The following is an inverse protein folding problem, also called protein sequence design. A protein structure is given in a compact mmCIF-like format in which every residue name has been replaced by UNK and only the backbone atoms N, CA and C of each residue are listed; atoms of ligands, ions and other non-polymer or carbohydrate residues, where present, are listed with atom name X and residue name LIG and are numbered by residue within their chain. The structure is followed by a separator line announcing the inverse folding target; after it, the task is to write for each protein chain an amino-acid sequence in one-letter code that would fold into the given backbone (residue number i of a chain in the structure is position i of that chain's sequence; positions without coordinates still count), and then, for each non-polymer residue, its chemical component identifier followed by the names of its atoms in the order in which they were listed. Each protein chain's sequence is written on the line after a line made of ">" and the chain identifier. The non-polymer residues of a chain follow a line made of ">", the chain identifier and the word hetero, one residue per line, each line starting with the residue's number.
data_IF_803865601685
#
_entry.id   IF_803865601685
#
_cell.length_a   1.000
_cell.length_b   1.000
_cell.length_c   1.000
_cell.angle_alpha   90.00
_cell.angle_beta   90.00
_cell.angle_gamma   90.00
#
_symmetry.space_group_name_H-M   'P 1'
#
loop_
_entity.id
_entity.type
_entity.pdbx_description
1 polymer ?
#
# COMPACT_ATOMS: atom_id res chain seq x y z
N UNK A 1 20.76 -48.36 59.07
CA UNK A 1 20.50 -47.80 57.51
C UNK A 1 21.81 -47.04 57.36
N UNK A 2 22.19 -47.17 56.03
CA UNK A 2 23.54 -46.57 55.74
C UNK A 2 23.67 -45.48 55.26
N UNK A 3 24.46 -44.12 56.00
CA UNK A 3 24.02 -42.74 55.32
C UNK A 3 24.51 -42.43 54.13
N UNK A 4 25.53 -43.32 53.73
CA UNK A 4 26.03 -43.04 52.24
C UNK A 4 24.63 -42.99 51.28
N UNK A 5 23.74 -44.05 51.39
CA UNK A 5 22.69 -43.87 50.42
C UNK A 5 21.81 -42.50 50.52
N UNK A 6 21.48 -41.84 51.24
CA UNK A 6 20.94 -40.73 51.62
C UNK A 6 21.50 -39.56 50.77
N UNK A 7 23.14 -39.56 50.66
CA UNK A 7 23.75 -38.57 50.01
C UNK A 7 23.65 -39.04 48.65
N UNK A 8 23.85 -39.96 47.80
CA UNK A 8 23.53 -39.93 46.93
C UNK A 8 22.28 -39.85 46.02
N UNK A 9 20.98 -39.73 46.52
CA UNK A 9 19.51 -39.96 46.03
C UNK A 9 19.56 -38.11 46.39
N UNK A 10 20.21 -37.68 47.49
CA UNK A 10 20.19 -35.96 47.55
C UNK A 10 20.86 -35.22 46.42
N UNK A 11 21.85 -35.94 45.98
CA UNK A 11 22.57 -34.98 44.61
C UNK A 11 21.86 -35.33 43.45
N UNK A 12 21.21 -36.71 43.18
CA UNK A 12 20.66 -36.65 41.95
C UNK A 12 19.50 -35.99 42.01
N UNK A 13 18.72 -35.93 42.72
CA UNK A 13 17.48 -34.78 42.98
C UNK A 13 18.06 -33.45 42.57
N UNK A 14 19.01 -32.86 43.02
CA UNK A 14 19.42 -31.68 42.95
C UNK A 14 20.13 -31.55 41.47
N UNK A 15 20.58 -32.29 40.71
CA UNK A 15 21.19 -32.80 39.45
C UNK A 15 19.80 -32.58 38.67
N UNK A 16 18.78 -33.52 38.88
CA UNK A 16 18.10 -33.26 37.95
C UNK A 16 16.94 -32.33 38.22
N UNK A 17 16.95 -31.86 39.28
CA UNK A 17 16.54 -30.24 39.78
C UNK A 17 17.09 -29.21 38.59
N UNK A 18 18.39 -29.13 38.43
CA UNK A 18 19.33 -28.59 37.95
C UNK A 18 19.00 -28.08 36.18
N UNK A 19 18.94 -29.80 35.74
CA UNK A 19 18.85 -30.22 34.37
C UNK A 19 17.60 -29.51 34.09
N UNK A 20 16.52 -29.88 34.66
CA UNK A 20 15.21 -29.26 34.38
C UNK A 20 14.91 -27.56 34.43
N UNK A 21 16.03 -26.90 35.49
CA UNK A 21 15.83 -25.39 35.11
C UNK A 21 16.42 -25.42 33.98
N UNK A 22 17.77 -25.81 33.67
CA UNK A 22 18.41 -25.59 32.39
C UNK A 22 17.34 -26.14 30.90
N UNK A 23 17.01 -26.84 31.33
CA UNK A 23 15.86 -27.30 29.95
C UNK A 23 14.60 -26.21 30.32
N UNK A 24 14.17 -25.59 31.26
CA UNK A 24 13.06 -24.51 31.21
C UNK A 24 13.37 -23.06 30.53
N UNK A 25 14.82 -22.86 30.63
CA UNK A 25 15.60 -21.62 30.38
C UNK A 25 15.77 -21.54 28.33
N UNK A 26 15.86 -22.75 27.91
CA UNK A 26 15.70 -23.06 26.25
C UNK A 26 14.36 -22.70 25.84
N UNK A 27 13.84 -21.94 26.63
CA UNK A 27 12.45 -21.84 25.67
C UNK A 27 12.84 -20.95 24.08
N UNK A 28 12.21 -21.73 22.86
CA UNK A 28 12.39 -21.05 22.13
C UNK A 28 12.20 -19.67 21.68
N UNK A 29 12.57 -18.74 21.23
CA UNK A 29 11.72 -17.80 20.86
C UNK A 29 10.95 -17.56 19.87
N UNK A 30 9.74 -17.51 19.92
CA UNK A 30 8.85 -17.08 19.62
C UNK A 30 9.61 -16.38 18.43
N UNK A 31 9.40 -17.17 17.18
CA UNK A 31 8.94 -16.69 16.13
C UNK A 31 8.20 -15.97 15.19
N UNK A 32 8.15 -14.92 14.57
CA UNK A 32 6.98 -14.37 13.90
C UNK A 32 7.13 -13.99 12.32
N UNK A 33 5.80 -14.33 11.91
CA UNK A 33 6.08 -15.00 10.15
C UNK A 33 5.35 -13.44 10.17
N UNK A 34 6.23 -12.67 8.81
CA UNK A 34 5.42 -11.62 8.13
C UNK A 34 5.32 -11.46 6.70
N UNK A 35 3.80 -12.10 6.17
CA UNK A 35 4.04 -11.80 4.23
C UNK A 35 3.78 -10.16 4.19
N UNK A 36 4.30 -9.74 2.90
CA UNK A 36 4.22 -8.71 2.09
C UNK A 36 3.84 -8.68 1.16
N UNK A 37 2.66 -8.15 1.31
CA UNK A 37 1.68 -8.63 -0.21
C UNK A 37 1.84 -6.97 -1.20
N UNK A 38 2.61 -6.85 -2.03
CA UNK A 38 2.47 -5.63 -3.46
C UNK A 38 1.51 -5.72 -4.25
N UNK A 39 1.21 -4.39 -4.52
CA UNK A 39 0.10 -4.44 -5.99
C UNK A 39 0.96 -4.66 -6.88
N UNK A 40 2.02 -3.97 -7.37
CA UNK A 40 3.03 -3.92 -8.11
C UNK A 40 4.63 -4.02 -7.79
N UNK A 41 5.62 -4.17 -9.43
CA UNK A 41 6.70 -4.04 -9.05
C UNK A 41 7.40 -2.06 -9.80
N UNK A 42 6.90 -1.20 -9.04
CA UNK A 42 7.37 0.13 -9.55
C UNK A 42 8.28 0.75 -8.49
N UNK A 43 9.14 1.52 -8.34
CA UNK A 43 10.79 1.54 -8.13
C UNK A 43 10.07 2.17 -6.73
N UNK A 44 8.47 2.63 -6.56
CA UNK A 44 8.40 3.01 -4.81
C UNK A 44 8.26 1.69 -3.87
N UNK A 45 7.51 0.89 -4.90
CA UNK A 45 6.86 -0.80 -4.04
C UNK A 45 8.71 -1.43 -3.20
N UNK A 46 9.77 -1.01 -4.83
CA UNK A 46 11.17 -1.55 -4.62
C UNK A 46 11.56 -1.21 -2.98
N UNK A 47 11.25 0.28 -2.94
CA UNK A 47 12.11 0.71 -1.65
C UNK A 47 11.13 0.69 -0.32
N UNK A 48 10.03 0.61 -0.70
CA UNK A 48 9.10 0.40 0.20
C UNK A 48 9.68 -0.97 0.69
N UNK A 49 9.94 -2.13 -0.33
CA UNK A 49 10.15 -3.46 0.45
C UNK A 49 11.73 -3.25 0.92
N UNK A 50 12.98 -2.88 0.28
CA UNK A 50 14.16 -2.64 0.54
C UNK A 50 14.21 -1.89 2.19
N UNK A 51 13.59 -0.96 2.56
CA UNK A 51 13.57 -0.38 3.82
C UNK A 51 12.57 -1.61 5.02
N UNK A 52 11.79 -2.22 4.60
CA UNK A 52 11.15 -3.64 5.47
C UNK A 52 12.23 -4.50 5.80
N UNK A 53 12.78 -4.96 4.40
CA UNK A 53 13.58 -6.00 4.77
C UNK A 53 15.43 -5.30 5.91
N UNK A 54 15.42 -3.83 5.59
CA UNK A 54 16.46 -3.60 6.39
C UNK A 54 16.13 -3.65 7.77
N UNK A 55 14.97 -3.21 8.08
CA UNK A 55 13.92 -3.08 9.76
C UNK A 55 13.88 -4.11 9.85
N UNK A 56 13.78 -5.78 9.49
CA UNK A 56 13.30 -6.80 9.65
C UNK A 56 14.88 -7.64 10.26
N UNK A 57 16.24 -6.95 9.51
CA UNK A 57 17.57 -7.52 9.91
C UNK A 57 17.85 -7.04 11.54
N UNK A 58 17.40 -6.22 12.00
CA UNK A 58 17.18 -5.66 13.46
C UNK A 58 16.81 -7.22 14.31
N UNK A 59 15.98 -8.19 13.82
CA UNK A 59 14.78 -8.86 14.93
C UNK A 59 15.64 -10.11 14.51
N UNK A 60 16.07 -11.21 14.91
CA UNK A 60 16.85 -12.45 14.87
C UNK A 60 15.53 -13.22 14.57
N UNK A 61 14.42 -13.09 15.39
CA UNK A 61 12.97 -13.91 15.30
C UNK A 61 11.45 -13.22 14.14
N UNK A 62 12.31 -12.60 13.66
CA UNK A 62 11.23 -12.18 12.28
C UNK A 62 11.43 -12.80 11.16
N UNK A 63 10.76 -13.23 10.26
CA UNK A 63 10.58 -13.74 8.88
C UNK A 63 9.89 -13.08 8.39
N UNK A 64 10.13 -12.62 7.39
CA UNK A 64 9.38 -11.82 6.13
C UNK A 64 9.79 -12.34 4.92
N UNK A 65 8.76 -12.56 4.32
CA UNK A 65 8.48 -13.32 2.65
C UNK A 65 7.82 -11.90 2.11
N UNK A 66 8.12 -11.83 0.88
CA UNK A 66 8.00 -10.71 -0.05
C UNK A 66 6.93 -11.18 -1.40
N UNK A 67 5.89 -11.04 -2.11
CA UNK A 67 4.87 -11.18 -3.13
C UNK A 67 4.61 -9.59 -3.50
N UNK A 68 4.78 -9.84 -4.97
CA UNK A 68 4.79 -9.41 -6.41
C UNK A 68 3.09 -9.51 -6.70
N UNK A 69 2.10 -8.74 -7.00
CA UNK A 69 0.77 -9.05 -7.94
C UNK A 69 0.77 -8.72 -9.14
N UNK A 70 2.08 -7.80 -9.46
CA UNK A 70 2.46 -7.43 -10.96
C UNK A 70 0.94 -6.71 -11.57
N UNK A 71 0.08 -5.84 -10.55
CA UNK A 71 -1.45 -4.86 -11.20
C UNK A 71 -1.92 -6.15 -11.48
N UNK A 72 -2.16 -7.13 -11.05
CA UNK A 72 -3.66 -8.56 -11.09
C UNK A 72 -4.39 -8.66 -9.57
N UNK A 73 -5.42 -8.30 -9.51
CA UNK A 73 -6.43 -8.61 -8.47
C UNK A 73 -6.26 -10.31 -8.05
N UNK A 74 -5.82 -11.49 -8.55
CA UNK A 74 -6.28 -12.85 -8.23
C UNK A 74 -4.95 -13.28 -8.25
N UNK A 75 -3.71 -12.42 -8.36
CA UNK A 75 -2.61 -13.20 -8.16
C UNK A 75 -2.50 -12.81 -6.28
N UNK A 76 -2.78 -11.08 -6.57
CA UNK A 76 -2.62 -10.80 -4.63
C UNK A 76 -3.75 -11.60 -3.96
N UNK A 77 -4.71 -11.96 -4.01
CA UNK A 77 -5.66 -12.36 -3.36
C UNK A 77 -5.28 -14.14 -3.37
N UNK A 78 -4.62 -14.67 -4.30
CA UNK A 78 -3.65 -16.01 -3.53
C UNK A 78 -2.55 -15.72 -2.90
N UNK A 79 -1.54 -14.44 -3.06
CA UNK A 79 -0.83 -14.72 -2.19
C UNK A 79 -1.28 -14.53 -1.01
N UNK A 80 -2.25 -13.22 -0.11
CA UNK A 80 -2.96 -13.00 0.53
C UNK A 80 -3.30 -14.07 1.42
N UNK A 81 -3.95 -14.98 0.65
CA UNK A 81 -4.71 -16.43 1.05
C UNK A 81 -3.28 -17.71 1.50
N UNK A 82 -2.64 -17.23 1.13
CA UNK A 82 -1.31 -18.24 1.43
C UNK A 82 -0.30 -17.73 2.04
N UNK A 83 -0.18 -16.38 2.82
CA UNK A 83 0.52 -16.23 4.24
C UNK A 83 -0.65 -16.51 4.98
N UNK A 84 -2.03 -16.42 5.00
CA UNK A 84 -2.94 -16.78 6.08
C UNK A 84 -2.85 -18.17 6.00
N UNK A 85 -2.80 -18.78 4.71
CA UNK A 85 -2.51 -20.51 5.12
C UNK A 85 -1.03 -21.05 5.85
N UNK A 86 -0.23 -20.08 5.75
CA UNK A 86 1.74 -20.64 6.44
C UNK A 86 1.48 -20.10 7.42
N UNK A 87 0.27 -19.19 8.36
CA UNK A 87 0.11 -19.05 9.26
C UNK A 87 0.87 -17.79 9.79
N UNK A 88 0.77 -17.12 8.56
CA UNK A 88 1.17 -15.60 9.08
C UNK A 88 0.94 -14.77 10.17
N UNK A 89 1.62 -14.10 11.13
CA UNK A 89 1.33 -13.19 12.31
C UNK A 89 0.36 -11.75 12.06
N UNK A 90 1.68 -11.36 10.70
CA UNK A 90 0.92 -10.19 10.31
C UNK A 90 1.29 -10.06 9.09
N UNK A 91 0.15 -9.95 7.67
CA UNK A 91 0.43 -9.35 7.04
C UNK A 91 0.79 -7.70 6.50
N UNK A 92 1.30 -7.50 5.71
CA UNK A 92 1.76 -5.72 4.90
C UNK A 92 0.94 -6.55 4.08
N UNK A 93 -0.51 -4.71 3.53
CA UNK A 93 -0.88 -5.28 2.20
C UNK A 93 -0.73 -3.91 1.72
N UNK A 94 -0.49 -3.94 0.26
CA UNK A 94 -0.49 -2.37 -0.32
C UNK A 94 -1.99 -3.33 -1.48
N UNK A 95 -2.93 -2.64 -1.26
CA UNK A 95 -3.98 -3.69 -2.11
C UNK A 95 -4.33 -2.88 -3.30
N UNK A 96 -4.29 -3.46 -4.47
CA UNK A 96 -4.03 -2.83 -5.80
C UNK A 96 -5.63 -2.20 -5.91
N UNK A 97 -6.68 -3.48 -5.67
CA UNK A 97 -7.84 -2.58 -5.97
C UNK A 97 -8.85 -2.54 -4.54
N UNK A 98 -8.84 -1.11 -4.31
CA UNK A 98 -10.02 -1.44 -2.55
C UNK A 98 -10.68 -2.51 -2.55
N UNK A 99 -12.19 -2.34 -3.46
CA UNK A 99 -13.10 -3.49 -3.73
C UNK A 99 -13.00 -5.11 -3.92
N UNK A 100 -11.89 -4.93 -4.66
CA UNK A 100 -11.56 -6.29 -5.33
C UNK A 100 -10.51 -7.22 -3.68
N UNK A 101 -10.10 -6.28 -3.48
CA UNK A 101 -9.09 -6.83 -2.04
C UNK A 101 -9.44 -7.43 -1.30
N UNK A 102 -11.32 -6.47 -0.42
CA UNK A 102 -11.54 -6.58 0.89
C UNK A 102 -12.02 -7.67 1.36
N UNK A 103 -12.30 -8.66 0.64
CA UNK A 103 -13.10 -9.95 1.02
C UNK A 103 -11.94 -10.61 1.70
N UNK A 104 -10.64 -10.60 0.96
CA UNK A 104 -9.13 -11.85 1.61
C UNK A 104 -8.27 -10.94 2.32
N UNK A 105 -8.72 -9.46 2.73
CA UNK A 105 -8.22 -8.49 3.30
C UNK A 105 -9.39 -8.91 4.54
N UNK A 106 -10.33 -9.02 4.83
CA UNK A 106 -11.45 -8.75 6.20
C UNK A 106 -10.89 -11.03 6.34
N UNK A 107 -11.00 -11.78 5.30
CA UNK A 107 -10.79 -13.17 5.86
C UNK A 107 -9.74 -13.39 6.49
N UNK A 108 -8.56 -12.78 6.37
CA UNK A 108 -7.18 -12.45 6.97
C UNK A 108 -7.51 -12.29 8.67
N UNK A 109 -8.01 -10.69 8.74
CA UNK A 109 -8.34 -10.13 9.89
C UNK A 109 -9.44 -11.04 10.68
N UNK A 110 -10.48 -12.00 10.01
CA UNK A 110 -11.43 -12.63 11.23
C UNK A 110 -10.95 -13.76 11.90
N UNK A 111 -9.72 -13.97 10.49
CA UNK A 111 -8.71 -15.27 11.42
C UNK A 111 -7.98 -15.11 12.16
N UNK A 112 -7.80 -13.56 12.91
CA UNK A 112 -7.13 -13.47 13.79
C UNK A 112 -5.43 -12.75 13.10
N UNK A 113 -5.36 -13.04 11.69
CA UNK A 113 -3.95 -12.21 11.50
C UNK A 113 -4.22 -10.71 11.85
N UNK A 114 -2.31 -9.95 12.03
CA UNK A 114 -2.84 -8.77 12.18
C UNK A 114 -2.42 -8.26 10.51
N UNK A 115 -3.88 -7.22 10.26
CA UNK A 115 -3.10 -6.90 8.99
C UNK A 115 -3.19 -5.10 8.88
N UNK A 116 -1.81 -4.91 8.54
CA UNK A 116 -1.50 -3.25 7.80
C UNK A 116 -1.87 -3.20 6.20
N UNK A 117 -2.24 -2.17 6.21
CA UNK A 117 -3.20 -1.13 4.98
C UNK A 117 -1.64 -0.53 5.24
N UNK A 118 -0.70 -0.14 3.57
CA UNK A 118 0.29 0.63 3.04
C UNK A 118 -0.13 1.41 2.00
N UNK A 119 -0.18 2.62 1.91
CA UNK A 119 -0.40 3.63 0.96
C UNK A 119 -1.77 3.63 0.38
N UNK A 120 -2.18 2.03 -0.10
CA UNK A 120 -3.88 2.60 0.10
C UNK A 120 -4.25 1.31 0.76
N UNK A 121 -5.85 1.81 0.83
CA UNK A 121 -6.60 1.16 1.47
C UNK A 121 -7.83 0.23 1.04
N UNK A 122 -8.14 -0.60 1.92
CA UNK A 122 -9.37 -1.66 1.52
C UNK A 122 -10.81 -0.52 1.85
N UNK A 123 -11.94 -1.40 1.28
CA UNK A 123 -13.08 -0.97 1.79
C UNK A 123 -13.62 -1.33 2.82
N UNK A 124 -13.16 -1.53 3.56
CA UNK A 124 -13.60 -1.57 5.34
C UNK A 124 -12.47 -1.59 6.03
N UNK A 125 -12.86 -1.24 7.25
CA UNK A 125 -12.42 -1.07 8.39
C UNK A 125 -11.52 -2.25 9.45
N UNK A 126 -11.72 -3.19 8.55
CA UNK A 126 -11.17 -4.93 9.21
C UNK A 126 -9.45 -4.34 8.38
N UNK A 127 -8.60 -3.85 9.73
CA UNK A 127 -6.65 -4.22 9.44
C UNK A 127 -6.70 -3.58 10.69
N UNK A 128 -5.70 -3.98 11.02
CA UNK A 128 -5.10 -3.42 12.52
C UNK A 128 -4.99 -2.08 12.52
N UNK A 129 -3.85 -1.64 11.46
CA UNK A 129 -3.30 -0.26 11.05
C UNK A 129 -3.44 0.58 9.58
N UNK A 130 -3.51 1.30 9.28
CA UNK A 130 -3.51 2.40 7.93
C UNK A 130 -1.85 3.23 8.20
N UNK A 131 -1.15 3.06 6.96
CA UNK A 131 0.12 3.67 6.94
C UNK A 131 -0.21 4.54 6.05
N UNK A 132 -0.19 5.48 5.36
CA UNK A 132 -0.50 6.67 4.10
C UNK A 132 -0.94 7.57 4.26
N UNK A 133 -0.71 8.37 3.04
CA UNK A 133 -1.62 9.97 3.01
C UNK A 133 -3.25 9.98 2.98
N UNK A 134 -3.05 11.03 3.99
CA UNK A 134 -4.34 11.76 3.27
C UNK A 134 -4.55 12.39 1.83
N UNK A 135 -5.41 11.02 1.19
CA UNK A 135 -5.60 11.40 -0.34
C UNK A 135 -6.77 12.37 -0.95
N UNK A 136 -7.84 12.58 0.52
CA UNK A 136 -8.73 13.53 0.34
C UNK A 136 -8.12 15.07 0.41
N UNK A 137 -7.51 15.49 1.64
CA UNK A 137 -6.91 16.23 1.94
C UNK A 137 -5.77 16.74 0.35
N UNK A 138 -4.98 15.84 0.02
CA UNK A 138 -3.95 16.10 -1.16
C UNK A 138 -5.22 16.49 -2.54
N UNK A 139 -5.94 16.01 -2.93
CA UNK A 139 -7.34 16.42 -3.88
C UNK A 139 -7.57 18.03 -3.74
N UNK A 140 -7.76 17.90 -2.66
CA UNK A 140 -8.57 19.32 -1.50
C UNK A 140 -7.30 20.87 -2.02
N UNK A 141 -6.19 19.98 -1.59
CA UNK A 141 -5.21 20.87 -1.70
C UNK A 141 -5.07 21.12 -3.52
N UNK A 142 -4.95 20.55 -4.14
CA UNK A 142 -4.98 20.59 -5.48
C UNK A 142 -5.90 21.66 -5.85
N UNK A 143 -6.94 21.25 -5.78
CA UNK A 143 -8.48 21.74 -5.91
C UNK A 143 -8.10 23.19 -5.92
N UNK A 144 -8.04 23.89 -4.52
CA UNK A 144 -7.89 25.13 -4.22
C UNK A 144 -6.76 25.54 -4.92
N UNK A 145 -5.53 24.82 -5.33
CA UNK A 145 -4.32 25.44 -6.27
C UNK A 145 -4.75 25.75 -7.40
N UNK A 146 -5.71 24.97 -8.03
CA UNK A 146 -6.60 25.02 -9.14
C UNK A 146 -6.98 26.30 -9.56
N UNK A 147 -8.36 26.68 -8.59
CA UNK A 147 -9.27 27.29 -8.33
C UNK A 147 -8.30 28.99 -8.36
N UNK A 148 -7.41 28.59 -7.42
CA UNK A 148 -6.89 30.10 -6.95
C UNK A 148 -5.44 30.90 -8.50
N UNK A 149 -4.72 29.74 -8.92
CA UNK A 149 -3.69 29.85 -10.19
C UNK A 149 -4.67 30.14 -11.28
N UNK A 150 -5.61 29.69 -11.29
CA UNK A 150 -7.05 30.04 -12.90
C UNK A 150 -7.73 31.14 -12.38
N UNK A 151 -7.75 31.75 -11.35
CA UNK A 151 -8.71 32.98 -10.67
C UNK A 151 -9.65 32.64 -10.90
N UNK A 152 -10.27 31.24 -10.60
CA UNK A 152 -11.63 30.98 -10.60
C UNK A 152 -12.25 30.46 -12.02
N UNK A 153 -11.81 30.62 -13.00
CA UNK A 153 -12.46 30.29 -14.15
C UNK A 153 -11.16 29.01 -14.99
N UNK A 154 -11.59 28.57 -15.96
CA UNK A 154 -10.84 28.05 -16.81
C UNK A 154 -11.28 26.22 -17.52
N UNK A 155 -10.41 25.56 -18.00
CA UNK A 155 -10.43 24.65 -18.30
C UNK A 155 -9.53 23.49 -18.14
N UNK A 156 -9.62 22.65 -17.59
CA UNK A 156 -8.61 21.52 -16.80
C UNK A 156 -9.03 19.91 -17.32
N UNK A 157 -8.10 19.53 -17.40
CA UNK A 157 -7.61 18.07 -18.06
C UNK A 157 -7.47 17.64 -16.34
N UNK A 158 -8.11 16.28 -16.32
CA UNK A 158 -7.46 15.05 -15.18
C UNK A 158 -6.82 14.06 -15.68
N UNK A 159 -5.71 13.56 -15.07
CA UNK A 159 -5.04 12.23 -15.45
C UNK A 159 -5.30 11.37 -13.95
N UNK A 160 -5.95 10.81 -13.85
CA UNK A 160 -6.37 9.78 -12.79
C UNK A 160 -5.39 8.62 -12.73
N UNK A 161 -5.43 7.68 -11.16
CA UNK A 161 -4.36 6.87 -10.97
C UNK A 161 -5.40 5.64 -11.69
N UNK A 162 -4.61 4.52 -11.03
CA UNK A 162 -5.28 3.23 -11.39
C UNK A 162 -7.06 3.12 -10.83
N UNK A 163 -7.68 2.97 -11.91
CA UNK A 163 -9.45 2.96 -11.46
C UNK A 163 -9.64 1.96 -10.25
N UNK A 164 -10.44 1.79 -9.32
CA UNK A 164 -10.60 1.43 -8.39
C UNK A 164 -9.57 1.24 -7.12
N UNK A 165 -8.47 1.78 -7.21
CA UNK A 165 -7.06 2.23 -6.11
C UNK A 165 -8.20 3.56 -5.17
N UNK A 166 -7.49 3.30 -3.82
CA UNK A 166 -7.87 3.98 -2.86
C UNK A 166 -7.20 5.42 -3.07
N UNK A 167 -6.24 5.59 -3.41
CA UNK A 167 -5.93 7.43 -3.88
C UNK A 167 -5.97 7.77 -5.08
N UNK A 168 -6.49 7.15 -5.78
CA UNK A 168 -6.76 7.79 -7.27
C UNK A 168 -8.77 8.28 -6.71
N UNK A 169 -9.45 7.35 -6.01
CA UNK A 169 -10.52 7.96 -5.81
C UNK A 169 -10.73 8.58 -4.73
N UNK A 170 -9.78 8.73 -3.67
CA UNK A 170 -10.06 10.08 -3.05
C UNK A 170 -8.85 10.94 -3.23
N UNK A 171 -8.06 11.19 -4.25
CA UNK A 171 -7.79 12.38 -5.08
C UNK A 171 -8.49 13.20 -5.61
N UNK A 172 -9.63 12.13 -6.79
CA UNK A 172 -10.61 12.83 -7.70
C UNK A 172 -11.87 13.57 -6.61
N UNK A 173 -11.71 12.99 -5.15
CA UNK A 173 -13.02 12.80 -4.83
C UNK A 173 -12.40 14.31 -3.76
N UNK A 174 -11.79 14.85 -3.20
CA UNK A 174 -11.41 15.92 -2.95
C UNK A 174 -10.89 17.20 -3.86
N UNK A 175 -10.50 16.74 -4.96
CA UNK A 175 -10.23 17.33 -5.95
C UNK A 175 -11.85 18.42 -6.39
N UNK A 176 -12.65 17.42 -6.91
CA UNK A 176 -14.20 17.81 -6.94
C UNK A 176 -14.94 18.70 -6.09
N UNK A 177 -14.38 17.69 -4.66
CA UNK A 177 -15.10 19.16 -3.37
C UNK A 177 -14.22 20.16 -3.42
N UNK A 178 -12.84 20.24 -3.48
CA UNK A 178 -12.50 21.99 -3.67
C UNK A 178 -13.06 22.72 -4.80
N UNK A 179 -13.33 22.11 -6.29
CA UNK A 179 -13.26 22.76 -7.37
C UNK A 179 -15.35 23.11 -7.81
N UNK A 180 -15.78 22.77 -6.37
CA UNK A 180 -17.37 23.09 -6.35
C UNK A 180 -17.32 24.44 -5.43
N UNK A 181 -16.30 24.81 -5.09
CA UNK A 181 -16.30 26.41 -4.84
C UNK A 181 -15.88 27.22 -5.96
N UNK A 182 -15.38 26.85 -7.07
CA UNK A 182 -14.44 27.63 -8.51
C UNK A 182 -15.64 27.19 -9.70
N UNK A 183 -17.11 27.53 -9.59
CA UNK A 183 -18.20 26.51 -10.58
C UNK A 183 -17.70 27.08 -12.35
N UNK A 184 -16.97 27.92 -12.29
CA UNK A 184 -16.56 28.29 -13.89
C UNK A 184 -15.09 27.34 -14.24
N UNK A 185 -14.53 27.17 -13.08
CA UNK A 185 -13.72 25.74 -13.35
C UNK A 185 -14.48 24.78 -14.08
N UNK A 186 -14.15 24.07 -15.35
CA UNK A 186 -14.55 22.46 -15.65
C UNK A 186 -13.26 21.72 -15.89
N UNK A 187 -13.59 20.50 -15.51
CA UNK A 187 -13.49 19.62 -16.09
C UNK A 187 -13.84 19.15 -17.52
N UNK A 188 -13.16 19.14 -18.36
CA UNK A 188 -13.04 19.32 -19.58
C UNK A 188 -13.23 17.70 -20.16
N UNK A 189 -12.00 16.96 -19.72
CA UNK A 189 -11.84 15.52 -19.48
C UNK A 189 -11.11 14.98 -19.18
N UNK A 190 -11.08 13.62 -18.61
CA UNK A 190 -10.30 12.77 -17.55
C UNK A 190 -9.88 11.39 -18.38
N UNK A 191 -9.06 11.22 -17.70
CA UNK A 191 -8.44 9.41 -18.03
C UNK A 191 -7.82 8.72 -16.81
N UNK A 192 -7.86 7.58 -16.73
CA UNK A 192 -7.21 6.92 -16.09
C UNK A 192 -5.98 6.39 -16.75
N UNK A 193 -4.92 6.75 -16.17
CA UNK A 193 -3.55 6.02 -16.98
C UNK A 193 -3.03 5.50 -15.96
N UNK A 194 -3.75 4.90 -14.66
CA UNK A 194 -2.74 3.69 -14.24
C UNK A 194 -1.14 4.08 -13.35
N UNK A 195 -1.19 5.35 -13.01
CA UNK A 195 0.61 5.74 -12.38
C UNK A 195 1.45 5.33 -13.81
N UNK A 196 1.52 5.24 -14.75
CA UNK A 196 2.25 5.12 -15.70
C UNK A 196 2.61 6.27 -16.85
N UNK A 197 3.70 6.62 -17.15
CA UNK A 197 3.66 7.93 -17.74
C UNK A 197 3.76 7.52 -19.06
N UNK A 198 3.63 6.65 -20.06
CA UNK A 198 3.85 6.00 -21.19
C UNK A 198 1.99 6.03 -21.53
N UNK A 199 1.33 5.73 -20.56
CA UNK A 199 -0.26 5.28 -20.68
C UNK A 199 -0.91 7.24 -20.88
N UNK A 200 -0.31 8.07 -19.59
CA UNK A 200 -0.49 9.26 -19.11
C UNK A 200 -0.18 9.93 -20.39
N UNK A 201 0.99 9.35 -21.23
CA UNK A 201 1.63 10.80 -22.14
C UNK A 201 0.22 10.19 -23.49
N UNK A 202 -0.24 9.00 -23.60
CA UNK A 202 -1.06 8.22 -24.53
C UNK A 202 -2.82 8.83 -24.24
N UNK A 203 -3.10 8.76 -22.76
CA UNK A 203 -4.37 9.44 -22.85
C UNK A 203 -4.46 10.80 -22.70
N UNK A 204 -3.38 11.58 -22.06
CA UNK A 204 -3.54 12.77 -22.41
C UNK A 204 -3.23 13.48 -24.09
N UNK A 205 -2.93 12.79 -24.94
CA UNK A 205 -2.39 13.24 -26.33
C UNK A 205 -3.71 12.99 -26.76
N UNK A 206 -4.58 11.81 -26.45
CA UNK A 206 -5.82 11.49 -26.66
C UNK A 206 -7.48 12.94 -26.62
N UNK A 207 -6.98 13.02 -24.76
CA UNK A 207 -7.71 13.85 -24.92
C UNK A 207 -7.34 15.45 -25.24
N UNK A 208 -6.48 15.53 -25.61
CA UNK A 208 -6.18 17.21 -26.08
C UNK A 208 -6.63 17.13 -27.47
N UNK A 209 -6.57 15.93 -28.18
CA UNK A 209 -7.15 15.79 -29.91
C UNK A 209 -8.82 16.04 -29.50
N UNK A 210 -9.38 15.64 -28.84
CA UNK A 210 -10.85 14.95 -28.57
C UNK A 210 -11.77 16.99 -28.17
N UNK A 211 -10.83 17.02 -26.90
CA UNK A 211 -11.44 18.85 -26.62
C UNK A 211 -10.80 19.67 -26.84
N UNK A 212 -9.69 19.48 -27.45
CA UNK A 212 -8.64 20.96 -27.96
C UNK A 212 -7.92 21.41 -26.52
N UNK A 213 -7.12 22.97 -26.67
CA UNK A 213 -6.21 22.95 -25.43
C UNK A 213 -7.19 23.27 -23.99
N UNK A 214 -6.46 23.06 -23.00
CA UNK A 214 -6.94 23.11 -21.42
C UNK A 214 -5.62 24.10 -21.31
N UNK A 215 -6.36 24.90 -19.93
CA UNK A 215 -5.56 25.62 -18.55
C UNK A 215 -4.88 25.13 -18.04
N UNK A 216 -4.91 23.76 -17.79
CA UNK A 216 -4.12 23.14 -16.62
C UNK A 216 -4.51 21.53 -16.82
N UNK A 217 -3.62 20.64 -16.70
CA UNK A 217 -3.29 19.26 -16.31
C UNK A 217 -3.34 18.61 -15.13
N UNK A 218 -3.98 18.49 -14.25
CA UNK A 218 -4.19 17.75 -13.02
C UNK A 218 -3.84 16.23 -13.35
N UNK A 219 -2.67 15.61 -13.23
CA UNK A 219 -2.02 14.29 -12.91
C UNK A 219 -1.80 13.94 -11.80
N UNK A 220 -2.63 12.81 -11.33
CA UNK A 220 -2.46 12.48 -9.74
C UNK A 220 -1.23 11.65 -9.03
N UNK A 221 -0.19 12.02 -10.02
CA UNK A 221 1.14 11.63 -9.25
C UNK A 221 2.34 11.88 -10.66
N UNK A 222 3.65 12.48 -10.23
CA UNK A 222 4.75 13.05 -10.77
C UNK A 222 4.84 12.11 -12.18
N UNK A 223 4.86 11.11 -12.12
CA UNK A 223 5.37 9.95 -13.32
C UNK A 223 4.19 10.54 -14.48
N UNK A 224 2.68 10.66 -13.83
CA UNK A 224 1.52 10.78 -15.11
C UNK A 224 1.45 12.75 -15.57
N UNK A 225 2.35 12.73 -14.67
CA UNK A 225 2.41 15.07 -14.75
C UNK A 225 3.38 14.76 -16.04
N UNK A 226 5.17 14.18 -15.83
CA UNK A 226 6.00 13.70 -16.94
C UNK A 226 4.62 13.18 -17.97
N UNK A 227 4.21 12.06 -18.09
CA UNK A 227 3.83 11.58 -19.35
C UNK A 227 2.87 12.78 -20.20
N UNK A 228 1.92 13.46 -18.98
CA UNK A 228 1.37 14.93 -20.15
C UNK A 228 2.17 15.50 -20.34
N UNK A 229 2.87 16.19 -19.91
CA UNK A 229 3.98 17.25 -20.27
C UNK A 229 4.60 16.37 -21.85
N UNK A 230 5.00 15.25 -22.01
CA UNK A 230 5.57 14.62 -23.31
C UNK A 230 4.21 14.66 -24.19
N UNK A 231 3.15 14.08 -23.72
CA UNK A 231 2.00 14.69 -24.83
C UNK A 231 1.95 16.37 -24.97
N UNK A 232 2.29 17.42 -24.60
CA UNK A 232 2.13 18.77 -24.86
C UNK A 232 3.26 18.79 -25.96
N UNK A 233 4.46 18.46 -25.43
CA UNK A 233 5.12 18.62 -26.73
C UNK A 233 5.43 18.02 -27.78
N UNK A 234 4.81 16.82 -28.01
CA UNK A 234 4.29 16.13 -29.04
C UNK A 234 3.80 16.78 -29.97
N UNK A 235 2.70 17.67 -29.41
CA UNK A 235 1.38 18.35 -29.77
C UNK A 235 1.64 19.60 -30.06
N UNK A 236 2.84 20.22 -29.96
CA UNK A 236 3.39 21.35 -29.98
C UNK A 236 2.44 22.67 -29.01
N UNK A 237 2.00 21.56 -28.42
CA UNK A 237 1.27 22.77 -26.97
C UNK A 237 2.26 23.53 -26.74
N UNK A 238 2.19 24.92 -25.85
CA UNK A 238 2.65 25.77 -25.40
C UNK A 238 2.24 25.86 -23.46
#
# INVERSE_FOLDING_TARGET
>A
MNPKSHKLTSFAITLLAILALLLSACSPKKSFFIGVSQCSEDSWRTKMNSEIRRESYLYDNVRVEFASAKDDNRVQIAQIERFIDKGADLIIVSPNEAKALTPVINKAFDRGVRVVLVDRKSASDKYTAFIGADNVAIGRAVGRFVGEHLGGKGRVMELQGLRGSSPAIERDSGFREALAHYPQIKVVANAHADWFAQKAETEATRMFKAVGEADLVFAQCDRMGIGAHQATQKLGIK
#
